data_IF_979387879371
#
_entry.id   IF_979387879371
#
_cell.length_a   1.000
_cell.length_b   1.000
_cell.length_c   1.000
_cell.angle_alpha   90.00
_cell.angle_beta   90.00
_cell.angle_gamma   90.00
#
_symmetry.space_group_name_H-M   'P 1'
#
loop_
_entity.id
_entity.type
_entity.pdbx_description
1 polymer ?
#
# COMPACT_ATOMS: atom_id res chain seq x y z
N UNK A 1 -18.34 -8.22 -3.24
CA UNK A 1 -17.55 -6.91 -3.69
C UNK A 1 -16.63 -6.90 -2.64
N UNK A 2 -16.39 -7.30 -1.19
CA UNK A 2 -15.58 -7.15 -0.69
C UNK A 2 -14.66 -8.35 -0.17
N UNK A 3 -15.22 -9.71 -1.20
CA UNK A 3 -14.03 -10.25 -0.98
C UNK A 3 -13.17 -10.40 -2.46
N UNK A 4 -13.63 -10.08 -3.28
CA UNK A 4 -12.94 -9.43 -4.60
C UNK A 4 -11.97 -7.61 -3.85
N UNK A 5 -12.41 -7.23 -3.31
CA UNK A 5 -11.59 -6.59 -2.43
C UNK A 5 -10.62 -6.56 -1.92
N UNK A 6 -10.56 -7.58 -1.05
CA UNK A 6 -10.21 -8.02 0.39
C UNK A 6 -8.44 -9.30 -0.74
N UNK A 7 -9.47 -9.90 -2.17
CA UNK A 7 -8.33 -10.62 -2.83
C UNK A 7 -7.60 -9.75 -3.91
N UNK A 8 -7.96 -8.56 -4.27
CA UNK A 8 -7.13 -7.39 -5.29
C UNK A 8 -6.11 -7.02 -3.96
N UNK A 9 -6.35 -6.44 -3.00
CA UNK A 9 -5.73 -5.52 -1.70
C UNK A 9 -4.12 -6.73 -1.38
N UNK A 10 -4.56 -7.94 -1.10
CA UNK A 10 -3.47 -8.99 -1.20
C UNK A 10 -2.94 -8.90 -2.30
N UNK A 11 -3.17 -8.83 -3.30
CA UNK A 11 -2.05 -9.17 -4.71
C UNK A 11 -1.67 -7.40 -4.91
N UNK A 12 -2.30 -6.78 -4.73
CA UNK A 12 -1.40 -5.37 -4.39
C UNK A 12 -0.45 -5.31 -3.46
N UNK A 13 -0.45 -6.14 -2.47
CA UNK A 13 0.34 -6.17 -1.38
C UNK A 13 1.75 -6.76 -1.44
N UNK A 14 1.15 -8.03 -2.59
CA UNK A 14 2.37 -9.08 -2.75
C UNK A 14 2.73 -8.02 -3.93
N UNK A 15 2.56 -7.28 -4.55
CA UNK A 15 3.36 -6.72 -6.23
C UNK A 15 4.10 -5.53 -5.51
N UNK A 16 4.43 -4.77 -3.89
CA UNK A 16 5.40 -4.79 -4.11
C UNK A 16 6.65 -5.39 -3.18
N UNK A 17 6.57 -6.67 -2.67
CA UNK A 17 7.84 -7.24 -3.05
C UNK A 17 8.86 -7.05 -3.48
N UNK A 18 8.58 -7.26 -4.94
CA UNK A 18 9.62 -7.47 -6.08
C UNK A 18 11.03 -6.44 -5.83
N UNK A 19 10.13 -5.14 -5.78
CA UNK A 19 11.20 -4.03 -4.88
C UNK A 19 12.15 -4.43 -3.56
N UNK A 20 11.63 -4.64 -2.84
CA UNK A 20 12.79 -5.51 -1.67
C UNK A 20 13.93 -6.41 -2.39
N UNK A 21 13.25 -7.01 -3.69
CA UNK A 21 14.45 -8.31 -3.79
C UNK A 21 15.25 -7.55 -4.73
N UNK A 22 14.45 -6.47 -5.41
CA UNK A 22 15.73 -5.62 -5.67
C UNK A 22 16.60 -5.04 -5.83
N UNK A 23 16.68 -4.94 -4.54
CA UNK A 23 17.41 -4.21 -3.64
C UNK A 23 17.72 -4.62 -2.33
N UNK A 24 18.07 -6.44 -2.61
CA UNK A 24 18.50 -7.22 -1.54
C UNK A 24 18.34 -7.27 -0.79
N UNK A 25 16.90 -6.89 0.07
CA UNK A 25 16.52 -7.06 1.32
C UNK A 25 15.88 -8.93 1.19
N UNK A 26 16.15 -9.40 2.20
CA UNK A 26 16.42 -11.26 2.23
C UNK A 26 14.35 -11.24 2.57
N UNK A 27 13.74 -12.14 2.43
CA UNK A 27 12.33 -12.27 2.16
C UNK A 27 12.09 -13.15 3.42
N UNK A 28 11.80 -12.57 4.23
CA UNK A 28 11.75 -13.33 5.84
C UNK A 28 10.33 -13.10 5.84
N UNK A 29 9.83 -14.50 6.74
CA UNK A 29 8.41 -14.51 7.22
C UNK A 29 7.68 -13.08 7.76
N UNK A 30 8.17 -12.19 8.70
CA UNK A 30 7.95 -11.53 9.24
C UNK A 30 7.75 -9.87 8.19
N UNK A 31 8.78 -10.05 7.64
CA UNK A 31 8.94 -8.77 6.60
C UNK A 31 7.83 -8.78 5.08
N UNK A 32 7.64 -10.20 4.35
CA UNK A 32 6.54 -10.66 3.81
C UNK A 32 5.29 -10.38 4.34
N UNK A 33 5.10 -10.95 5.61
CA UNK A 33 3.70 -10.53 6.38
C UNK A 33 3.16 -8.86 6.99
N UNK A 34 3.97 -8.40 6.88
CA UNK A 34 4.47 -6.69 7.00
C UNK A 34 3.94 -6.49 5.93
N UNK A 35 4.40 -6.33 5.02
CA UNK A 35 4.85 -5.71 3.61
C UNK A 35 3.12 -6.00 2.94
N UNK A 36 2.75 -7.29 3.07
CA UNK A 36 1.32 -7.47 2.47
C UNK A 36 0.46 -6.86 3.30
N UNK A 37 0.51 -7.01 4.79
CA UNK A 37 -0.59 -6.64 5.69
C UNK A 37 -0.51 -4.95 5.55
N UNK A 38 0.47 -3.88 5.51
CA UNK A 38 0.65 -2.93 5.68
C UNK A 38 -0.10 -2.25 4.29
N UNK A 39 0.35 -3.03 2.62
CA UNK A 39 0.08 -2.66 1.80
C UNK A 39 -1.35 -2.99 1.52
N UNK A 40 -2.08 -4.40 1.73
CA UNK A 40 -3.52 -4.84 2.14
C UNK A 40 -4.23 -3.54 2.68
N UNK A 41 -4.21 -3.48 4.01
CA UNK A 41 -4.80 -2.22 5.02
C UNK A 41 -5.24 -1.11 3.74
N UNK A 42 -4.38 -0.58 3.13
CA UNK A 42 -4.06 0.56 2.30
C UNK A 42 -5.29 0.32 0.88
N UNK A 43 -4.88 -1.06 0.40
CA UNK A 43 -5.59 -1.00 -1.13
C UNK A 43 -7.35 -1.87 -0.43
N UNK A 44 -7.36 -2.44 0.54
CA UNK A 44 -9.27 -2.52 0.83
C UNK A 44 -9.57 -0.66 1.53
N UNK A 45 -8.70 0.21 1.71
CA UNK A 45 -9.60 1.44 2.01
C UNK A 45 -9.87 2.14 0.59
N UNK A 46 -8.71 1.91 -0.20
CA UNK A 46 -8.89 2.15 -2.09
C UNK A 46 -9.77 1.15 -2.74
N UNK A 47 -10.14 0.11 -2.63
CA UNK A 47 -11.25 -0.90 -3.20
C UNK A 47 -12.37 -0.24 -2.93
N UNK A 48 -12.65 0.21 -1.19
CA UNK A 48 -13.50 0.76 -0.96
C UNK A 48 -14.15 1.96 -1.56
N UNK A 49 -13.72 3.00 -1.49
CA UNK A 49 -13.57 4.23 -2.40
C UNK A 49 -13.60 4.13 -3.37
N UNK A 50 -12.68 3.16 -4.21
CA UNK A 50 -13.43 2.47 -5.55
C UNK A 50 -14.94 2.24 -5.91
N UNK A 51 -15.28 1.51 -4.89
CA UNK A 51 -16.73 1.04 -5.10
C UNK A 51 -17.79 2.05 -4.24
N UNK A 52 -17.39 3.08 -4.05
CA UNK A 52 -18.36 4.02 -2.50
C UNK A 52 -18.54 5.02 -3.91
N UNK A 53 -17.44 5.71 -4.68
CA UNK A 53 -16.96 7.12 -4.82
C UNK A 53 -16.14 7.01 -6.25
N UNK A 54 -15.67 5.77 -7.30
CA UNK A 54 -15.54 5.81 -8.35
C UNK A 54 -13.73 5.42 -8.06
N UNK A 55 -13.38 5.59 -9.30
CA UNK A 55 -11.57 4.92 -9.91
C UNK A 55 -10.85 6.73 -8.90
N UNK A 56 -11.30 7.96 -9.37
CA UNK A 56 -10.89 9.15 -9.07
C UNK A 56 -10.67 9.26 -7.90
N UNK A 57 -11.46 8.65 -6.71
CA UNK A 57 -11.26 9.28 -4.98
C UNK A 57 -10.32 7.59 -4.92
N UNK A 58 -10.49 6.54 -5.08
CA UNK A 58 -9.24 5.39 -5.29
C UNK A 58 -7.37 6.23 -5.45
N UNK A 59 -7.93 6.82 -6.52
CA UNK A 59 -6.60 7.50 -7.13
C UNK A 59 -6.03 8.71 -6.38
N UNK A 60 -6.97 8.81 -5.74
CA UNK A 60 -6.51 10.30 -5.13
C UNK A 60 -5.85 10.18 -3.81
N UNK A 61 -7.00 9.08 -3.26
CA UNK A 61 -6.12 8.56 -1.43
C UNK A 61 -5.41 7.75 -2.03
N UNK A 62 -4.59 6.97 -3.03
CA UNK A 62 -3.60 6.22 -2.95
C UNK A 62 -1.98 7.70 -3.08
N UNK A 63 -2.74 8.47 -4.02
CA UNK A 63 -1.46 9.33 -4.16
C UNK A 63 -1.24 10.38 -3.14
N UNK A 64 -2.36 10.54 -2.25
CA UNK A 64 -2.19 11.19 -1.09
C UNK A 64 -1.74 10.78 0.24
N UNK A 65 -1.70 8.89 -0.11
CA UNK A 65 -1.40 8.64 1.16
C UNK A 65 0.30 8.27 0.56
N UNK A 66 1.09 8.34 -0.54
CA UNK A 66 2.48 8.19 -1.32
C UNK A 66 2.78 9.28 -0.93
N UNK A 67 2.08 10.84 -1.18
CA UNK A 67 2.65 12.09 -0.92
C UNK A 67 2.81 12.50 0.91
N UNK A 68 1.74 11.50 1.76
CA UNK A 68 2.04 11.49 3.06
C UNK A 68 3.85 10.36 3.52
N UNK A 69 3.82 9.61 2.77
CA UNK A 69 4.62 8.59 3.52
C UNK A 69 6.16 8.66 2.76
N UNK A 70 6.25 8.98 1.48
CA UNK A 70 7.49 9.88 1.23
C UNK A 70 7.99 11.55 0.84
N UNK A 71 6.99 11.84 1.59
CA UNK A 71 7.42 13.28 1.32
C UNK A 71 7.38 13.70 2.80
N UNK A 72 5.99 13.93 2.80
CA UNK A 72 5.68 14.54 4.40
C UNK A 72 6.49 13.74 5.59
N UNK A 73 6.91 12.20 5.83
CA UNK A 73 7.21 11.76 6.84
C UNK A 73 8.44 11.91 6.57
N UNK A 74 9.13 11.74 5.40
CA UNK A 74 10.68 11.34 5.38
C UNK A 74 10.80 13.25 5.71
N UNK A 75 10.25 13.81 5.27
CA UNK A 75 10.44 15.77 5.58
C UNK A 75 10.64 15.93 7.09
N UNK A 76 9.72 15.35 7.74
CA UNK A 76 9.43 15.64 9.07
C UNK A 76 10.77 14.93 9.95
N UNK A 77 10.92 13.68 9.57
CA UNK A 77 12.07 12.68 10.27
C UNK A 77 13.78 13.84 9.74
N UNK A 78 13.80 13.71 8.77
CA UNK A 78 14.87 14.96 8.35
C UNK A 78 15.12 15.87 9.04
N UNK A 79 14.14 16.70 10.13
CA UNK A 79 14.30 17.78 10.77
C UNK A 79 14.58 17.87 12.33
N UNK A 80 14.01 16.65 13.00
CA UNK A 80 14.65 15.60 14.05
C UNK A 80 15.90 15.38 14.02
#
# INVERSE_FOLDING_TARGET
IWSANILAAVIFGLGHLPTAIAIGIPLTALFVTRTVVLNGIGGVAFGWLYWKQGLESAMMAHFTVDIVLHVLFVLILSLL
#
